data_IF_342425682045
#
_entry.id   IF_342425682045
#
_cell.length_a   1.000
_cell.length_b   1.000
_cell.length_c   1.000
_cell.angle_alpha   90.00
_cell.angle_beta   90.00
_cell.angle_gamma   90.00
#
_symmetry.space_group_name_H-M   'P 1'
#
loop_
_entity.id
_entity.type
_entity.pdbx_description
1 polymer ?
#
# COMPACT_ATOMS: atom_id res chain seq x y z
N UNK A 1 28.15 4.50 -23.52
CA UNK A 1 26.77 4.10 -23.09
C UNK A 1 26.57 4.45 -21.80
N UNK A 2 25.02 4.11 -21.76
CA UNK A 2 24.67 4.44 -19.84
C UNK A 2 24.70 3.40 -19.35
N UNK A 3 24.89 3.23 -18.36
CA UNK A 3 25.07 2.30 -17.77
C UNK A 3 23.67 1.32 -17.21
N UNK A 4 23.44 -0.30 -17.56
CA UNK A 4 22.53 -0.87 -17.77
C UNK A 4 21.70 -0.34 -15.90
N UNK A 5 20.66 -0.07 -15.79
CA UNK A 5 19.81 -0.01 -14.43
C UNK A 5 19.76 -0.86 -14.40
N UNK A 6 20.24 -1.88 -13.56
CA UNK A 6 20.24 -3.32 -12.76
C UNK A 6 18.98 -3.20 -12.02
N UNK A 7 17.74 -3.99 -11.72
CA UNK A 7 16.90 -3.33 -11.12
C UNK A 7 16.97 -4.39 -9.93
N UNK A 8 16.40 -4.71 -9.12
CA UNK A 8 16.29 -5.63 -8.15
C UNK A 8 15.39 -6.45 -8.28
N UNK A 9 15.38 -7.82 -7.62
CA UNK A 9 14.07 -8.63 -7.72
C UNK A 9 13.23 -8.29 -6.97
N UNK A 10 11.94 -8.20 -7.29
CA UNK A 10 10.80 -8.16 -6.52
C UNK A 10 9.83 -9.35 -6.06
N UNK A 11 9.94 -9.38 -5.18
CA UNK A 11 8.57 -10.30 -4.76
C UNK A 11 7.21 -9.76 -3.93
N UNK A 12 6.48 -10.00 -4.52
CA UNK A 12 4.59 -9.68 -4.15
C UNK A 12 4.45 -10.66 -3.48
N UNK A 13 3.86 -11.06 -2.14
CA UNK A 13 2.70 -11.84 -1.77
C UNK A 13 1.23 -11.29 -1.84
N UNK A 14 0.32 -12.08 -2.89
CA UNK A 14 -0.34 -11.28 -3.56
C UNK A 14 -1.50 -13.08 -2.85
N UNK A 15 -3.10 -12.48 -2.98
CA UNK A 15 -3.90 -13.71 -1.71
C UNK A 15 -3.60 -14.36 -1.20
N UNK A 16 -2.60 -14.09 0.01
CA UNK A 16 -2.25 -14.67 1.12
C UNK A 16 -3.35 -15.77 2.11
N UNK A 17 -2.90 -16.74 2.43
CA UNK A 17 -3.88 -17.21 3.35
C UNK A 17 -3.27 -16.78 4.63
N UNK A 18 -4.28 -16.84 5.93
CA UNK A 18 -4.12 -16.68 7.60
C UNK A 18 -2.74 -17.31 7.52
N UNK A 19 -2.00 -18.20 7.44
CA UNK A 19 -0.88 -19.53 7.73
C UNK A 19 0.00 -18.12 7.30
N UNK A 20 -0.21 -17.86 5.40
CA UNK A 20 0.98 -16.91 4.52
C UNK A 20 1.40 -15.67 5.58
N UNK A 21 0.12 -15.02 6.16
CA UNK A 21 0.20 -13.63 6.69
C UNK A 21 1.07 -14.00 7.98
N UNK A 22 1.29 -15.32 8.71
CA UNK A 22 1.84 -15.23 10.24
C UNK A 22 3.22 -15.37 9.29
N UNK A 23 3.81 -16.65 8.46
CA UNK A 23 4.86 -16.99 8.11
C UNK A 23 5.11 -15.45 7.27
N UNK A 24 4.67 -14.63 6.44
CA UNK A 24 5.42 -13.31 6.36
C UNK A 24 5.69 -12.44 7.43
N UNK A 25 4.90 -12.14 8.55
CA UNK A 25 5.36 -11.67 10.09
C UNK A 25 6.77 -12.09 10.54
N UNK A 26 7.18 -13.33 10.21
CA UNK A 26 7.89 -14.22 11.36
C UNK A 26 9.14 -13.70 10.17
N UNK A 27 8.91 -14.13 9.06
CA UNK A 27 10.45 -13.78 7.85
C UNK A 27 10.72 -12.83 7.61
N UNK A 28 9.44 -11.63 7.66
CA UNK A 28 10.24 -10.46 6.92
C UNK A 28 9.43 -9.09 8.05
N UNK A 29 8.50 -9.24 8.28
CA UNK A 29 8.14 -8.13 9.24
C UNK A 29 8.44 -8.05 10.52
N UNK A 30 8.86 -8.94 11.62
CA UNK A 30 9.39 -8.96 12.42
C UNK A 30 11.17 -8.56 12.68
N UNK A 31 11.94 -8.78 11.71
CA UNK A 31 13.36 -8.25 11.54
C UNK A 31 13.32 -6.98 10.70
N UNK A 32 12.12 -6.21 10.02
CA UNK A 32 12.37 -5.12 9.67
C UNK A 32 12.23 -3.98 10.48
N UNK A 33 13.09 -3.06 9.96
CA UNK A 33 13.39 -1.64 11.21
C UNK A 33 11.93 -0.63 10.60
N UNK A 34 11.11 -0.81 9.52
CA UNK A 34 10.47 -0.14 9.04
C UNK A 34 9.23 -0.70 8.36
N UNK A 35 8.18 -0.09 8.03
CA UNK A 35 6.63 -0.67 7.28
C UNK A 35 6.37 0.52 6.22
N UNK A 36 6.45 0.12 5.10
CA UNK A 36 5.53 1.01 4.39
C UNK A 36 4.50 0.43 4.04
N UNK A 37 3.12 1.08 4.25
CA UNK A 37 1.75 0.64 4.11
C UNK A 37 1.07 1.86 3.33
N UNK A 38 0.54 1.33 2.51
CA UNK A 38 -0.87 2.25 1.80
C UNK A 38 -2.16 1.01 1.60
N UNK A 39 -3.05 1.99 1.12
CA UNK A 39 -4.62 1.20 0.94
C UNK A 39 -5.35 1.52 -0.20
N UNK A 40 -5.73 0.62 -0.44
CA UNK A 40 -6.78 0.67 -1.80
C UNK A 40 -8.41 0.89 -1.26
N UNK A 41 -9.42 1.67 -1.90
CA UNK A 41 -10.20 1.79 -1.53
C UNK A 41 -11.56 1.64 -2.84
N UNK A 42 -12.47 1.52 -2.53
CA UNK A 42 -13.90 1.37 -3.48
C UNK A 42 -14.69 1.94 -2.40
N UNK A 43 -15.21 3.41 -2.63
CA UNK A 43 -15.78 4.09 -1.11
C UNK A 43 -17.24 3.25 -1.16
N UNK A 44 -17.56 3.23 0.41
CA UNK A 44 -16.77 3.57 1.12
C UNK A 44 -15.70 2.12 1.75
N UNK A 45 -15.35 1.51 0.92
CA UNK A 45 -14.90 -0.17 1.59
C UNK A 45 -13.70 0.34 1.70
N UNK A 46 -12.53 -0.10 2.40
CA UNK A 46 -11.09 -0.58 1.93
C UNK A 46 -11.05 -1.99 1.28
N UNK A 47 -10.60 -1.76 0.10
CA UNK A 47 -10.71 -3.08 -0.96
C UNK A 47 -9.25 -4.34 -0.33
N UNK A 48 -8.32 -3.52 -0.07
CA UNK A 48 -6.85 -4.21 0.17
C UNK A 48 -6.07 -3.24 0.91
N UNK A 49 -4.99 -3.87 1.93
CA UNK A 49 -3.90 -2.90 2.83
C UNK A 49 -2.63 -3.22 1.68
N UNK A 50 -1.86 -2.76 1.30
CA UNK A 50 -0.29 -3.40 1.20
C UNK A 50 0.60 -3.05 2.31
N UNK A 51 1.61 -3.64 2.40
CA UNK A 51 2.66 -3.59 3.67
C UNK A 51 4.39 -4.11 3.17
N UNK A 52 4.80 -3.04 2.98
CA UNK A 52 6.13 -3.42 2.39
C UNK A 52 7.34 -3.43 3.28
N UNK A 53 8.07 -4.21 3.78
CA UNK A 53 9.09 -4.61 4.96
C UNK A 53 10.18 -4.19 4.15
N UNK A 54 10.70 -4.31 3.22
CA UNK A 54 11.68 -3.90 2.35
C UNK A 54 11.55 -3.29 0.73
N UNK A 55 12.43 -2.52 0.00
CA UNK A 55 11.87 -1.98 -1.40
C UNK A 55 11.56 -3.48 -2.16
N UNK A 56 12.26 -4.42 -1.56
CA UNK A 56 12.11 -6.09 -2.84
C UNK A 56 10.81 -6.95 -2.19
N UNK A 57 10.18 -6.61 -1.07
CA UNK A 57 8.91 -7.59 -0.70
C UNK A 57 8.26 -6.57 -0.28
N UNK A 58 6.81 -7.42 -0.61
CA UNK A 58 5.33 -6.59 -0.41
C UNK A 58 4.56 -7.65 -0.20
N UNK A 59 3.64 -7.66 0.82
CA UNK A 59 2.55 -8.33 0.83
C UNK A 59 1.22 -7.25 0.70
N UNK A 60 0.01 -8.00 -0.56
CA UNK A 60 -1.34 -7.46 -0.51
C UNK A 60 -2.52 -8.70 0.07
N UNK A 61 -2.82 -7.53 1.23
CA UNK A 61 -3.91 -8.59 2.19
C UNK A 61 -5.00 -8.07 1.30
N UNK A 62 -6.12 -8.73 0.53
CA UNK A 62 -7.24 -8.29 -0.09
C UNK A 62 -8.28 -8.69 0.86
N UNK A 63 -9.25 -7.57 0.83
CA UNK A 63 -10.48 -7.71 1.78
C UNK A 63 -12.11 -7.62 0.41
N UNK A 64 -11.73 -7.21 -0.36
CA UNK A 64 -12.71 -7.32 -1.38
C UNK A 64 -12.30 -8.13 -2.34
N UNK A 65 -13.27 -9.20 -3.31
CA UNK A 65 -13.08 -10.33 -4.25
C UNK A 65 -14.26 -9.98 -5.07
N UNK A 66 -14.32 -9.37 -5.89
CA UNK A 66 -15.11 -9.43 -6.94
C UNK A 66 -15.71 -10.48 -8.04
N UNK A 67 -15.14 -11.34 -7.89
CA UNK A 67 -15.66 -12.63 -8.35
C UNK A 67 -16.27 -13.95 -7.77
N UNK A 68 -16.16 -13.39 -6.51
CA UNK A 68 -17.58 -14.14 -5.53
C UNK A 68 -18.64 -13.35 -5.52
N UNK A 69 -19.88 -13.88 -5.46
CA UNK A 69 -20.90 -12.84 -4.98
C UNK A 69 -21.09 -12.28 -3.94
N UNK A 70 -20.72 -12.75 -2.68
CA UNK A 70 -20.47 -12.01 -1.47
C UNK A 70 -19.35 -10.56 -1.44
N UNK A 71 -18.35 -10.46 -2.72
CA UNK A 71 -17.90 -9.39 -2.95
C UNK A 71 -16.60 -9.09 -1.37
N UNK A 72 -16.52 -10.53 -0.49
CA UNK A 72 -15.73 -10.86 0.65
C UNK A 72 -14.55 -11.65 0.03
N UNK A 73 -13.33 -11.31 0.59
CA UNK A 73 -11.95 -12.11 0.06
C UNK A 73 -11.69 -13.42 0.95
N UNK A 74 -12.07 -12.69 2.52
CA UNK A 74 -12.06 -14.01 3.29
C UNK A 74 -13.44 -15.07 3.50
N UNK A 75 -13.04 -16.27 3.41
CA UNK A 75 -14.32 -17.25 3.88
C UNK A 75 -15.26 -17.41 4.64
N UNK A 76 -14.99 -16.26 5.71
CA UNK A 76 -15.45 -16.47 7.08
C UNK A 76 -14.99 -14.45 7.88
N UNK A 77 -16.22 -14.16 8.26
CA UNK A 77 -16.05 -13.15 9.23
C UNK A 77 -15.10 -13.30 10.34
N UNK A 78 -14.70 -14.58 10.71
CA UNK A 78 -13.04 -14.83 11.49
C UNK A 78 -12.58 -14.76 11.06
N UNK A 79 -11.91 -15.20 9.77
CA UNK A 79 -10.74 -15.08 9.08
C UNK A 79 -10.75 -13.36 8.65
N UNK A 80 -11.30 -12.61 8.37
CA UNK A 80 -11.68 -11.24 7.82
C UNK A 80 -11.10 -10.53 9.03
N UNK A 81 -11.51 -11.21 10.16
CA UNK A 81 -11.39 -10.42 11.60
C UNK A 81 -9.75 -10.57 12.01
N UNK A 82 -9.16 -12.06 11.89
CA UNK A 82 -7.54 -12.20 11.82
C UNK A 82 -6.84 -11.44 11.36
N UNK A 83 -7.27 -10.91 10.04
CA UNK A 83 -6.51 -10.90 8.84
C UNK A 83 -6.44 -9.24 9.39
N UNK A 84 -7.56 -8.72 9.65
CA UNK A 84 -7.80 -7.14 10.30
C UNK A 84 -7.08 -7.14 11.59
N UNK A 85 -6.85 -8.05 12.39
CA UNK A 85 -5.61 -7.78 13.46
C UNK A 85 -4.35 -7.85 13.16
N UNK A 86 -4.39 -8.95 12.30
CA UNK A 86 -2.53 -8.84 11.61
C UNK A 86 -2.28 -7.40 11.07
N UNK A 87 -3.20 -6.58 10.09
CA UNK A 87 -2.71 -5.10 9.86
C UNK A 87 -2.61 -4.14 10.93
N UNK A 88 -3.86 -4.35 12.19
CA UNK A 88 -3.67 -3.77 13.45
C UNK A 88 -2.42 -3.69 14.09
N UNK A 89 -2.23 -4.99 14.44
CA UNK A 89 -0.43 -5.13 14.38
C UNK A 89 0.84 -4.97 13.68
N UNK A 90 0.13 -4.84 12.11
CA UNK A 90 1.48 -4.35 11.84
C UNK A 90 1.69 -3.11 12.24
N UNK A 91 0.79 -1.95 11.81
CA UNK A 91 0.47 -0.64 12.19
C UNK A 91 1.15 -0.31 13.47
N UNK A 92 0.42 -0.59 14.77
CA UNK A 92 0.89 -0.01 15.56
C UNK A 92 2.22 -1.45 16.66
N UNK A 93 2.82 -1.66 15.89
CA UNK A 93 4.36 -2.81 16.15
C UNK A 93 5.37 -1.75 16.56
N UNK A 94 4.88 -1.68 18.19
CA UNK A 94 6.33 -0.87 18.98
C UNK A 94 7.71 -0.59 18.73
N UNK A 95 7.85 0.33 18.10
CA UNK A 95 9.78 0.67 18.39
C UNK A 95 9.67 0.36 16.46
N UNK A 96 8.71 0.51 15.45
CA UNK A 96 8.85 -0.17 14.18
C UNK A 96 8.47 0.95 13.88
N UNK A 97 9.24 1.84 12.49
CA UNK A 97 8.45 3.02 11.78
C UNK A 97 7.75 2.40 10.67
N UNK A 98 6.43 2.85 10.95
CA UNK A 98 5.31 3.12 9.70
C UNK A 98 5.35 4.62 8.85
N UNK A 99 5.39 4.03 7.60
CA UNK A 99 5.09 5.27 6.82
C UNK A 99 4.06 5.03 5.60
N UNK A 100 3.70 6.32 4.79
CA UNK A 100 2.94 6.10 3.51
C UNK A 100 3.42 7.22 3.15
N UNK A 101 2.16 7.28 1.76
CA UNK A 101 2.59 8.26 0.87
C UNK A 101 1.35 9.36 1.15
N UNK A 102 0.85 10.41 1.83
CA UNK A 102 -0.34 10.52 2.31
C UNK A 102 -1.09 10.12 2.86
N UNK A 103 -0.04 9.66 4.25
CA UNK A 103 -0.86 8.89 5.36
C UNK A 103 -1.92 9.27 5.80
N UNK A 104 -1.75 10.20 5.80
CA UNK A 104 -3.08 10.88 6.31
C UNK A 104 -5.04 10.25 6.04
N UNK A 105 -4.94 10.18 4.50
CA UNK A 105 -5.67 9.25 3.82
C UNK A 105 -5.87 7.57 4.57
N UNK A 106 -4.80 7.30 4.30
CA UNK A 106 -4.61 5.75 5.03
C UNK A 106 -5.17 5.84 6.07
N UNK A 107 -4.48 6.29 7.20
CA UNK A 107 -5.21 6.49 8.78
C UNK A 107 -6.13 6.72 8.76
N UNK A 108 -6.88 8.05 8.44
CA UNK A 108 -8.61 8.03 8.37
C UNK A 108 -9.14 6.84 7.81
N UNK A 109 -9.10 6.13 6.85
CA UNK A 109 -9.66 5.27 6.58
C UNK A 109 -9.95 3.94 7.82
N UNK A 110 -9.00 3.49 7.94
CA UNK A 110 -8.15 2.76 9.18
C UNK A 110 -8.85 2.88 10.46
N UNK A 111 -9.18 4.56 10.92
CA UNK A 111 -9.86 4.80 12.12
C UNK A 111 -11.04 4.47 11.71
N UNK A 112 -11.75 4.90 10.96
CA UNK A 112 -13.21 4.88 10.48
C UNK A 112 -14.39 3.97 10.54
N UNK A 113 -13.32 3.32 9.83
CA UNK A 113 -14.10 1.78 9.36
C UNK A 113 -13.49 0.63 10.05
N UNK A 114 -12.24 0.80 10.61
CA UNK A 114 -11.56 -1.08 11.34
C UNK A 114 -11.71 -0.43 12.63
N UNK A 115 -11.66 0.58 12.96
CA UNK A 115 -11.58 1.35 14.65
C UNK A 115 -9.89 1.28 14.79
N UNK A 116 -8.63 0.89 13.72
CA UNK A 116 -7.56 1.01 14.12
C UNK A 116 -6.92 2.32 13.81
N UNK A 117 -5.93 2.71 15.27
CA UNK A 117 -5.99 4.08 15.16
C UNK A 117 -4.12 4.20 14.66
N UNK A 118 -3.87 5.47 14.23
CA UNK A 118 -2.71 5.90 13.46
C UNK A 118 -1.14 5.57 14.65
N UNK A 119 -0.38 4.95 14.32
CA UNK A 119 0.61 4.56 15.11
C UNK A 119 1.60 6.10 15.93
N UNK A 120 2.05 6.12 16.73
CA UNK A 120 2.74 6.92 17.25
C UNK A 120 3.91 7.04 16.50
N UNK A 121 4.38 6.52 16.00
CA UNK A 121 5.54 6.15 15.15
C UNK A 121 5.43 6.55 13.72
N UNK A 122 4.04 7.18 13.31
CA UNK A 122 3.69 7.40 12.26
C UNK A 122 4.23 8.23 11.02
N UNK A 123 5.13 7.76 9.95
CA UNK A 123 5.62 8.96 9.10
C UNK A 123 4.92 9.01 7.86
N UNK A 124 4.88 10.27 7.45
CA UNK A 124 4.49 10.69 5.84
C UNK A 124 5.11 11.54 5.10
N UNK A 125 5.25 10.74 4.00
CA UNK A 125 6.78 10.79 3.00
C UNK A 125 6.47 12.01 2.04
N UNK A 126 4.90 12.29 2.20
CA UNK A 126 4.35 13.67 1.43
C UNK A 126 4.51 14.77 2.17
N UNK A 127 4.45 14.81 3.52
CA UNK A 127 4.51 15.91 4.48
C UNK A 127 6.55 15.97 4.63
N UNK A 128 6.30 14.99 4.79
CA UNK A 128 8.65 15.17 4.77
C UNK A 128 9.14 15.74 3.72
N UNK A 129 8.54 15.38 2.47
CA UNK A 129 9.19 16.26 1.13
C UNK A 129 8.80 17.51 1.31
N UNK A 130 7.20 17.74 2.10
CA UNK A 130 7.02 19.70 2.11
C UNK A 130 7.98 20.17 3.05
N UNK A 131 8.20 19.74 3.91
CA UNK A 131 9.20 20.07 4.63
C UNK A 131 10.70 20.36 4.31
N UNK A 132 10.83 19.98 3.24
CA UNK A 132 12.15 19.79 2.49
C UNK A 132 11.94 20.96 0.99
N UNK A 133 11.06 20.36 0.72
CA UNK A 133 10.58 21.60 -0.54
C UNK A 133 9.29 21.98 -0.84
N UNK A 134 9.38 23.37 0.23
CA UNK A 134 7.86 23.35 -0.11
C UNK A 134 7.16 23.84 -1.45
N UNK A 135 7.68 24.27 -2.41
CA UNK A 135 7.04 24.71 -3.82
C UNK A 135 7.68 23.54 -4.62
N UNK A 136 7.76 22.36 -4.46
CA UNK A 136 7.70 21.37 -5.66
C UNK A 136 6.17 20.50 -5.09
N UNK A 137 6.25 19.60 -6.61
CA UNK A 137 5.10 18.64 -6.22
C UNK A 137 5.15 18.10 -5.59
N UNK A 138 3.88 17.14 -4.94
CA UNK A 138 4.41 16.37 -3.52
C UNK A 138 3.92 14.83 -4.14
N UNK A 139 2.88 14.57 -5.49
CA UNK A 139 2.81 13.27 -5.74
C UNK A 139 4.13 12.11 -5.67
N UNK A 140 3.34 11.08 -5.52
CA UNK A 140 3.96 10.21 -5.01
C UNK A 140 5.30 9.75 -6.53
N UNK A 141 4.21 9.28 -7.50
CA UNK A 141 4.92 9.45 -9.12
C UNK A 141 6.00 10.63 -9.00
N UNK A 142 5.89 12.06 -8.81
CA UNK A 142 7.19 12.62 -8.93
C UNK A 142 8.14 12.54 -7.81
N UNK A 143 7.80 12.35 -7.03
CA UNK A 143 8.72 11.92 -5.51
C UNK A 143 9.52 10.58 -6.53
N UNK A 144 9.08 9.87 -6.23
CA UNK A 144 9.78 8.43 -7.00
C UNK A 144 11.01 8.81 -8.27
N UNK A 145 10.19 9.70 -9.34
CA UNK A 145 11.51 10.15 -10.39
C UNK A 145 13.04 10.73 -9.91
N UNK A 146 12.48 11.55 -8.38
CA UNK A 146 13.81 12.41 -7.87
C UNK A 146 14.57 11.80 -7.07
N UNK A 147 13.97 11.06 -6.41
CA UNK A 147 14.82 10.37 -5.18
C UNK A 147 14.99 8.65 -5.41
N UNK A 148 14.27 8.24 -6.26
CA UNK A 148 14.57 6.65 -7.06
C UNK A 148 15.15 6.62 -8.68
N UNK A 149 15.59 5.00 -8.55
CA UNK A 149 15.63 5.12 -9.90
C UNK A 149 14.33 4.38 -10.98
N UNK A 150 13.55 4.17 -10.00
CA UNK A 150 11.98 3.97 -10.66
C UNK A 150 11.46 4.22 -12.02
N UNK A 151 10.98 3.47 -12.83
CA UNK A 151 10.44 4.38 -13.97
C UNK A 151 9.20 4.54 -13.72
N UNK A 152 8.71 5.55 -14.00
CA UNK A 152 7.01 5.98 -13.80
C UNK A 152 6.36 5.11 -14.17
N UNK A 153 5.50 4.40 -13.33
CA UNK A 153 4.26 3.78 -13.54
C UNK A 153 3.18 4.16 -13.15
N UNK A 154 2.65 5.58 -12.83
CA UNK A 154 1.70 6.08 -12.56
C UNK A 154 1.49 6.93 -14.27
N UNK A 155 2.04 7.58 -14.78
CA UNK A 155 2.14 7.49 -16.25
C UNK A 155 1.19 6.69 -17.41
N UNK A 156 1.23 5.24 -16.92
CA UNK A 156 0.25 4.55 -17.55
C UNK A 156 -0.98 4.48 -17.32
N UNK A 157 -1.44 4.40 -15.96
CA UNK A 157 -2.59 4.43 -15.76
C UNK A 157 -3.02 5.71 -16.04
N UNK A 158 -2.86 7.10 -16.38
CA UNK A 158 -3.48 8.19 -16.96
C UNK A 158 -3.74 8.46 -18.05
N UNK A 159 -3.11 7.06 -19.15
CA UNK A 159 -3.26 7.49 -20.36
C UNK A 159 -4.74 6.21 -20.70
N UNK A 160 -4.63 4.72 -19.65
CA UNK A 160 -5.83 4.25 -19.91
C UNK A 160 -7.02 4.78 -19.99
N UNK A 161 -6.71 5.70 -19.01
CA UNK A 161 -8.55 6.55 -18.88
C UNK A 161 -9.00 6.92 -19.29
N UNK A 162 -8.19 8.07 -20.07
CA UNK A 162 -8.12 9.42 -21.11
C UNK A 162 -8.08 8.50 -22.61
N UNK A 163 -7.59 7.27 -22.79
CA UNK A 163 -8.15 6.51 -23.79
C UNK A 163 -9.62 6.21 -23.53
N UNK A 164 -9.94 5.48 -22.45
CA UNK A 164 -11.54 5.06 -22.42
C UNK A 164 -12.50 6.00 -22.44
N UNK A 165 -12.38 7.43 -22.20
CA UNK A 165 -13.39 8.27 -22.07
C UNK A 165 -13.20 8.78 -23.52
N UNK A 166 -12.22 9.20 -24.55
CA UNK A 166 -12.21 9.39 -26.07
C UNK A 166 -13.51 8.57 -26.65
N UNK A 167 -13.25 7.22 -26.33
CA UNK A 167 -13.37 5.99 -27.50
C UNK A 167 -15.38 6.13 -26.89
N UNK A 168 -15.59 6.71 -25.63
CA UNK A 168 -16.99 6.67 -25.22
C UNK A 168 -17.68 8.07 -25.90
N UNK A 169 -17.33 8.97 -26.50
CA UNK A 169 -17.60 10.44 -27.33
C UNK A 169 -17.80 10.33 -28.51
N UNK A 170 -17.08 8.94 -29.18
CA UNK A 170 -17.28 8.02 -30.46
C UNK A 170 -18.69 7.30 -30.87
N UNK A 171 -19.55 6.79 -30.21
CA UNK A 171 -20.41 6.30 -30.36
C UNK A 171 -21.89 6.74 -30.05
#
# INVERSE_FOLDING_TARGET
SFPEVIRPQRYLHLRPTLEDLESFWQEFILPSSALSVDIETKNPLITCVGIAPSPERALVIPFYNGEVPSGNYWSTPREERIAWKFVERCINFEGKRVFGHNFQYDTQYLWRLMGIPASSWADDTMLMHHALQIEMEKGLGFLASIYSEELAWKFMHKRRVADRSSKKEEE
#
